data_IF_988605669424
#
_entry.id   IF_988605669424
#
_cell.length_a   1.000
_cell.length_b   1.000
_cell.length_c   1.000
_cell.angle_alpha   90.00
_cell.angle_beta   90.00
_cell.angle_gamma   90.00
#
_symmetry.space_group_name_H-M   'P 1'
#
loop_
_entity.id
_entity.type
_entity.pdbx_description
1 polymer ?
#
# COMPACT_ATOMS: atom_id res chain seq x y z
N UNK A 1 -41.68 -8.05 57.39
CA UNK A 1 -40.13 -8.87 57.59
C UNK A 1 -40.07 -9.54 55.81
N UNK A 2 -41.04 -8.51 55.03
CA UNK A 2 -40.79 -9.33 53.02
C UNK A 2 -40.27 -8.20 52.57
N UNK A 3 -40.00 -7.24 52.69
CA UNK A 3 -39.31 -5.94 51.60
C UNK A 3 -37.31 -6.64 51.67
N UNK A 4 -37.17 -6.66 52.75
CA UNK A 4 -35.77 -6.93 53.09
C UNK A 4 -35.47 -8.21 51.54
N UNK A 5 -36.22 -9.21 52.63
CA UNK A 5 -35.57 -10.23 51.48
C UNK A 5 -36.41 -10.22 49.76
N UNK A 6 -37.03 -9.46 49.36
CA UNK A 6 -37.46 -9.20 48.15
C UNK A 6 -36.41 -8.12 47.80
N UNK A 7 -35.60 -7.70 48.42
CA UNK A 7 -34.99 -6.62 47.54
C UNK A 7 -33.36 -7.31 47.32
N UNK A 8 -32.74 -8.80 48.81
CA UNK A 8 -31.73 -8.98 48.73
C UNK A 8 -32.06 -10.11 47.14
N UNK A 9 -33.12 -10.71 47.17
CA UNK A 9 -33.56 -11.40 45.70
C UNK A 9 -32.73 -10.59 44.60
N UNK A 10 -33.62 -8.99 44.38
CA UNK A 10 -33.55 -8.32 43.26
C UNK A 10 -31.63 -8.24 42.99
N UNK A 11 -31.29 -7.74 44.37
CA UNK A 11 -29.94 -7.38 43.94
C UNK A 11 -29.08 -8.71 43.77
N UNK A 12 -29.35 -9.56 44.26
CA UNK A 12 -28.80 -11.15 43.44
C UNK A 12 -28.66 -11.34 42.47
N UNK A 13 -29.92 -11.21 42.10
CA UNK A 13 -30.39 -11.45 40.01
C UNK A 13 -29.74 -10.40 39.67
N UNK A 14 -29.54 -9.12 39.99
CA UNK A 14 -29.04 -8.55 38.96
C UNK A 14 -27.63 -8.62 39.15
N UNK A 15 -26.91 -9.02 40.41
CA UNK A 15 -25.58 -9.02 40.08
C UNK A 15 -24.67 -10.07 39.38
N UNK A 16 -25.94 -11.22 39.37
CA UNK A 16 -26.37 -12.74 38.26
C UNK A 16 -25.93 -12.05 37.12
N UNK A 17 -26.99 -11.34 36.43
CA UNK A 17 -27.11 -11.00 35.19
C UNK A 17 -25.87 -9.92 34.55
N UNK A 18 -25.45 -9.02 35.53
CA UNK A 18 -24.52 -7.93 35.30
C UNK A 18 -23.48 -9.00 35.07
N UNK A 19 -23.01 -10.12 35.83
CA UNK A 19 -21.49 -11.07 36.18
C UNK A 19 -21.85 -11.68 34.65
N UNK A 20 -22.72 -12.06 34.39
CA UNK A 20 -23.38 -12.78 32.51
C UNK A 20 -22.75 -11.73 31.37
N UNK A 21 -23.36 -10.60 31.58
CA UNK A 21 -23.29 -9.87 30.69
C UNK A 21 -21.85 -9.33 30.05
N UNK A 22 -20.66 -9.48 31.55
CA UNK A 22 -19.18 -9.41 31.59
C UNK A 22 -18.51 -10.42 30.74
N UNK A 23 -19.02 -11.50 30.96
CA UNK A 23 -18.49 -12.55 30.63
C UNK A 23 -19.15 -12.94 28.86
N UNK A 24 -20.32 -12.54 28.87
CA UNK A 24 -20.35 -12.48 27.18
C UNK A 24 -19.81 -11.39 26.29
N UNK A 25 -19.59 -9.87 26.95
CA UNK A 25 -18.43 -9.07 26.29
C UNK A 25 -17.25 -9.46 26.12
N UNK A 26 -16.61 -10.52 27.43
CA UNK A 26 -15.27 -10.77 27.31
C UNK A 26 -14.91 -11.95 26.01
N UNK A 27 -16.15 -12.97 25.97
CA UNK A 27 -16.41 -13.59 25.04
C UNK A 27 -16.77 -13.32 23.60
N UNK A 28 -17.70 -11.91 23.14
CA UNK A 28 -17.44 -11.63 21.96
C UNK A 28 -16.51 -10.21 21.60
N UNK A 29 -15.11 -10.53 22.68
CA UNK A 29 -14.58 -9.91 22.15
C UNK A 29 -13.79 -9.77 21.06
N UNK A 30 -13.35 -9.28 19.86
CA UNK A 30 -13.17 -9.48 18.67
C UNK A 30 -11.86 -9.56 18.32
N UNK A 31 -11.34 -11.74 18.50
CA UNK A 31 -10.14 -11.46 18.25
C UNK A 31 -9.60 -10.62 16.65
N UNK A 32 -9.09 -9.35 17.02
CA UNK A 32 -8.12 -8.71 15.54
C UNK A 32 -7.47 -9.25 15.19
N UNK A 33 -8.01 -10.65 14.55
CA UNK A 33 -7.70 -11.11 12.80
C UNK A 33 -7.75 -9.91 12.26
N UNK A 34 -6.40 -9.75 12.10
CA UNK A 34 -6.21 -8.65 10.99
C UNK A 34 -6.57 -9.36 9.59
N UNK A 35 -7.94 -9.12 9.00
CA UNK A 35 -7.53 -10.16 7.58
C UNK A 35 -7.29 -8.97 7.01
N UNK A 36 -6.14 -9.12 6.50
CA UNK A 36 -5.10 -8.49 5.59
C UNK A 36 -6.01 -8.20 4.05
N UNK A 37 -6.97 -7.05 3.98
CA UNK A 37 -7.79 -7.09 3.14
C UNK A 37 -6.92 -7.65 1.34
N UNK A 38 -7.37 -8.48 1.24
CA UNK A 38 -7.05 -8.83 0.05
C UNK A 38 -6.31 -8.71 -0.59
N UNK A 39 -5.49 -8.16 -0.67
CA UNK A 39 -4.83 -6.80 -1.57
C UNK A 39 -4.86 -7.41 -3.52
N UNK A 40 -5.11 -6.84 -4.36
CA UNK A 40 -5.46 -7.23 -5.51
C UNK A 40 -3.92 -7.64 -6.06
N UNK A 41 -3.70 -8.56 -6.76
CA UNK A 41 -2.68 -8.67 -7.33
C UNK A 41 -1.59 -10.18 -6.22
N UNK A 42 -0.32 -10.05 -6.92
CA UNK A 42 0.90 -10.72 -5.79
C UNK A 42 1.46 -10.21 -5.49
N UNK A 43 2.43 -8.80 -6.48
CA UNK A 43 3.43 -8.06 -5.82
C UNK A 43 2.29 -6.43 -5.89
N UNK A 44 2.48 -5.56 -4.92
CA UNK A 44 2.11 -3.91 -4.98
C UNK A 44 3.13 -2.80 -4.65
N UNK A 45 3.42 -2.06 -5.83
CA UNK A 45 4.10 -1.01 -5.63
C UNK A 45 2.80 0.27 -5.37
N UNK A 46 3.36 0.86 -3.66
CA UNK A 46 2.83 1.73 -3.66
C UNK A 46 3.48 3.19 -3.24
N UNK A 47 2.80 4.94 -3.49
CA UNK A 47 3.80 5.26 -3.50
C UNK A 47 2.97 6.72 -2.69
N UNK A 48 3.01 7.34 -1.90
CA UNK A 48 2.22 8.19 -1.40
C UNK A 48 3.85 9.87 -1.07
N UNK A 49 3.03 11.08 -0.97
CA UNK A 49 3.54 12.06 -1.19
C UNK A 49 2.93 13.27 -0.44
N UNK A 50 3.76 14.41 -0.28
CA UNK A 50 2.53 15.92 0.65
C UNK A 50 1.81 15.93 -0.35
N UNK A 51 0.40 16.24 0.75
CA UNK A 51 -0.26 16.78 -0.52
C UNK A 51 -0.33 18.03 -0.90
N UNK A 52 -1.21 18.53 -2.22
CA UNK A 52 -1.21 20.07 -2.91
C UNK A 52 -1.34 19.67 -4.72
N UNK A 53 -0.34 20.13 -5.21
CA UNK A 53 -0.86 20.33 -6.62
C UNK A 53 0.14 19.78 -6.87
N UNK A 54 1.32 18.87 -6.45
CA UNK A 54 1.82 18.32 -7.26
C UNK A 54 1.33 17.02 -7.38
N UNK A 55 2.72 16.81 -8.80
CA UNK A 55 2.02 15.44 -9.46
C UNK A 55 3.05 14.81 -9.76
N UNK A 56 2.82 13.45 -9.16
CA UNK A 56 4.48 12.60 -9.02
C UNK A 56 3.38 10.99 -9.38
N UNK A 57 4.35 10.87 -10.52
CA UNK A 57 3.79 9.22 -11.44
C UNK A 57 4.53 8.21 -10.58
N UNK A 58 3.92 7.29 -10.51
CA UNK A 58 4.35 5.52 -10.37
C UNK A 58 4.51 5.33 -11.39
N UNK A 59 5.49 4.77 -12.06
CA UNK A 59 6.39 3.67 -12.83
C UNK A 59 7.48 2.40 -12.48
N UNK A 60 6.35 1.43 -13.60
CA UNK A 60 6.63 0.27 -13.10
C UNK A 60 7.43 -0.40 -13.95
N UNK A 61 7.58 -1.62 -14.23
CA UNK A 61 8.35 -2.44 -14.98
C UNK A 61 8.44 -3.43 -15.08
N UNK A 62 8.26 -4.63 -15.74
CA UNK A 62 8.94 -6.28 -15.45
C UNK A 62 9.71 -6.41 -17.18
N UNK A 63 11.29 -6.77 -17.24
CA UNK A 63 12.23 -7.13 -17.75
C UNK A 63 12.08 -5.80 -18.72
N UNK A 64 12.10 -6.00 -20.17
CA UNK A 64 12.22 -4.92 -21.17
C UNK A 64 10.66 -4.74 -21.82
N UNK A 65 9.32 -5.02 -20.90
CA UNK A 65 8.23 -4.94 -21.63
C UNK A 65 7.83 -3.06 -21.45
N UNK A 66 6.68 -2.89 -21.77
CA UNK A 66 6.80 -1.59 -21.56
C UNK A 66 6.40 -1.65 -20.27
N UNK A 67 6.76 -0.09 -19.48
CA UNK A 67 6.60 0.49 -18.31
C UNK A 67 5.27 0.90 -18.14
N UNK A 68 4.61 0.41 -17.35
CA UNK A 68 3.10 0.82 -16.45
C UNK A 68 3.25 2.21 -15.67
N UNK A 69 2.43 2.85 -16.08
CA UNK A 69 2.24 4.27 -15.80
C UNK A 69 0.94 5.18 -16.10
N UNK A 70 0.63 6.18 -16.09
CA UNK A 70 -0.40 6.97 -16.35
C UNK A 70 -0.66 7.06 -17.81
N UNK A 71 0.46 6.89 -18.90
CA UNK A 71 0.26 6.68 -19.98
C UNK A 71 -0.06 5.57 -20.82
N UNK A 72 -0.01 4.66 -19.98
CA UNK A 72 0.02 3.13 -20.42
C UNK A 72 -0.36 2.28 -18.91
N UNK A 73 -1.91 2.29 -18.81
CA UNK A 73 -2.25 1.88 -17.26
C UNK A 73 -2.15 0.06 -17.15
N UNK A 74 -1.77 -0.71 -18.21
CA UNK A 74 -1.42 -1.56 -18.23
C UNK A 74 -0.96 -2.80 -19.03
N UNK A 75 0.19 -3.06 -18.39
CA UNK A 75 0.63 -4.50 -19.59
C UNK A 75 0.41 -6.06 -18.83
N UNK A 76 0.99 -7.18 -19.26
CA UNK A 76 0.78 -8.27 -19.17
C UNK A 76 1.14 -8.65 -17.55
N UNK A 77 2.41 -7.71 -17.33
CA UNK A 77 2.63 -7.83 -15.82
C UNK A 77 2.04 -7.24 -14.51
N UNK A 78 1.76 -5.76 -14.89
CA UNK A 78 1.25 -4.77 -14.29
C UNK A 78 0.51 -4.20 -14.45
N UNK A 79 -0.45 -3.66 -13.45
CA UNK A 79 -1.76 -2.57 -14.01
C UNK A 79 -1.50 -1.75 -12.79
N UNK A 80 -1.60 -0.48 -13.19
CA UNK A 80 -2.30 0.55 -12.16
C UNK A 80 -2.99 0.52 -11.86
N UNK A 81 -3.55 0.72 -10.84
CA UNK A 81 -4.65 0.81 -9.90
C UNK A 81 -5.42 2.07 -10.01
N UNK A 82 -4.87 3.17 -10.17
CA UNK A 82 -5.60 4.56 -9.89
C UNK A 82 -4.48 5.65 -10.49
N UNK A 83 -4.76 6.32 -11.02
CA UNK A 83 -3.74 7.21 -11.65
C UNK A 83 -4.04 9.02 -10.79
N UNK A 84 -3.29 9.53 -9.89
CA UNK A 84 -3.78 10.61 -8.63
C UNK A 84 -2.51 11.62 -9.15
N UNK A 85 -3.82 12.62 -9.86
CA UNK A 85 -2.80 14.26 -10.16
C UNK A 85 -3.41 15.41 -9.39
N UNK A 86 -3.57 14.66 -7.82
CA UNK A 86 -3.25 15.20 -6.29
C UNK A 86 -4.88 16.25 -6.10
N UNK A 87 -4.31 17.32 -5.85
CA UNK A 87 -5.65 18.20 -5.78
C UNK A 87 -6.84 18.00 -7.13
N UNK A 88 -6.52 18.10 -8.14
CA UNK A 88 -7.40 18.28 -9.30
C UNK A 88 -8.47 17.07 -9.42
N UNK A 89 -8.19 16.06 -8.95
CA UNK A 89 -8.82 14.71 -8.50
C UNK A 89 -9.83 14.19 -7.68
N UNK A 90 -8.85 14.59 -6.43
CA UNK A 90 -9.35 14.12 -4.72
C UNK A 90 -9.42 15.21 -3.97
N UNK A 91 -10.13 14.67 -3.12
CA UNK A 91 -10.73 16.21 -1.74
C UNK A 91 -9.90 15.85 -0.94
N UNK A 92 -8.81 14.36 -0.88
CA UNK A 92 -8.35 13.53 0.54
C UNK A 92 -6.99 14.34 0.23
N UNK A 93 -6.67 14.26 1.87
CA UNK A 93 -5.47 15.29 2.48
C UNK A 93 -4.20 14.27 1.92
N UNK A 94 -4.15 13.25 1.20
CA UNK A 94 -2.92 12.60 1.07
C UNK A 94 -3.12 11.74 -0.33
N UNK A 95 -1.91 12.33 -1.12
CA UNK A 95 -1.95 11.58 -2.75
C UNK A 95 -1.22 10.49 -2.52
N UNK A 96 -1.77 9.71 -3.87
CA UNK A 96 -0.94 8.07 -3.24
C UNK A 96 -1.43 7.90 -5.15
N UNK A 97 -0.35 6.68 -5.59
CA UNK A 97 -0.19 5.70 -6.59
C UNK A 97 -0.32 4.27 -5.99
N UNK A 98 -0.92 4.08 -6.81
CA UNK A 98 -0.13 2.23 -6.90
C UNK A 98 -0.62 1.00 -7.84
N UNK A 99 0.34 0.26 -7.97
CA UNK A 99 0.11 -0.55 -9.14
C UNK A 99 0.25 -1.90 -8.24
N UNK A 100 -0.34 -2.92 -9.17
CA UNK A 100 -0.28 -4.73 -8.79
C UNK A 100 -0.04 -5.34 -9.89
N UNK A 101 0.78 -6.66 -9.76
CA UNK A 101 0.58 -7.48 -10.46
C UNK A 101 -0.04 -8.55 -10.95
N UNK A 102 -0.34 -8.94 -11.91
CA UNK A 102 -0.91 -10.40 -12.63
C UNK A 102 0.49 -11.42 -12.66
N UNK A 103 0.02 -12.17 -11.35
CA UNK A 103 1.25 -13.47 -11.65
C UNK A 103 2.67 -12.26 -10.78
N UNK A 104 3.45 -13.46 -10.80
CA UNK A 104 5.02 -13.34 -10.28
C UNK A 104 5.64 -14.02 -11.41
N UNK A 105 5.93 -13.85 -12.71
CA UNK A 105 7.00 -14.16 -13.91
C UNK A 105 8.40 -13.96 -13.49
N UNK A 106 9.37 -14.82 -13.14
CA UNK A 106 10.60 -14.60 -13.09
C UNK A 106 11.53 -13.27 -14.03
N UNK A 107 12.23 -12.73 -13.76
CA UNK A 107 12.38 -11.34 -14.57
C UNK A 107 13.07 -10.20 -13.59
N UNK A 108 13.94 -9.06 -14.16
CA UNK A 108 13.56 -7.92 -13.25
C UNK A 108 12.51 -7.10 -13.26
N UNK A 109 12.32 -6.71 -12.00
CA UNK A 109 10.66 -6.06 -12.04
C UNK A 109 11.57 -4.14 -10.98
N UNK A 110 11.10 -3.25 -12.08
CA UNK A 110 11.79 -2.19 -11.24
C UNK A 110 10.45 -0.95 -10.94
N UNK A 111 10.87 -0.35 -10.01
CA UNK A 111 9.35 0.72 -9.94
C UNK A 111 10.64 1.91 -9.66
N UNK A 112 10.02 3.00 -10.01
CA UNK A 112 10.69 4.72 -10.48
C UNK A 112 9.36 5.37 -9.92
N UNK A 113 9.40 6.18 -9.55
CA UNK A 113 8.70 7.71 -9.06
C UNK A 113 9.71 8.72 -10.22
N UNK A 114 7.89 9.53 -10.58
CA UNK A 114 8.88 10.74 -11.44
C UNK A 114 7.61 11.92 -10.92
N UNK A 115 8.49 12.70 -10.62
CA UNK A 115 7.85 14.02 -11.34
C UNK A 115 6.88 14.37 -12.37
N UNK A 116 5.62 14.40 -12.21
CA UNK A 116 5.02 14.54 -13.74
C UNK A 116 5.41 16.37 -13.93
N UNK A 117 4.85 16.96 -12.17
CA UNK A 117 4.62 18.21 -12.13
C UNK A 117 4.56 18.66 -10.99
N UNK A 118 5.99 19.23 -10.97
CA UNK A 118 6.53 19.81 -8.88
C UNK A 118 6.85 21.32 -9.47
N UNK A 119 5.95 21.88 -9.02
CA UNK A 119 6.10 23.09 -8.84
C UNK A 119 7.35 23.48 -7.47
N UNK A 120 7.47 22.91 -6.55
CA UNK A 120 8.10 22.79 -5.53
C UNK A 120 9.37 21.98 -5.49
N UNK A 121 10.41 21.89 -4.98
CA UNK A 121 11.06 20.64 -4.53
C UNK A 121 12.25 21.18 -3.80
N UNK A 122 12.40 20.31 -3.05
CA UNK A 122 12.78 18.37 -3.03
C UNK A 122 11.27 18.13 -2.89
N UNK A 123 10.61 16.96 -3.73
CA UNK A 123 8.97 16.42 -3.43
C UNK A 123 10.05 15.15 -2.67
N UNK A 124 9.40 14.66 -1.49
CA UNK A 124 9.61 13.08 -0.47
C UNK A 124 8.73 11.91 -1.08
N UNK A 125 9.17 11.39 -1.97
CA UNK A 125 7.81 10.27 -2.33
C UNK A 125 8.25 9.34 -1.12
N UNK A 126 7.12 8.94 -0.27
CA UNK A 126 7.13 7.31 0.47
C UNK A 126 7.26 6.19 -0.52
N UNK A 127 7.26 5.33 -0.63
CA UNK A 127 7.28 4.16 -1.61
C UNK A 127 7.75 2.92 -0.79
N UNK A 128 6.58 1.98 -0.78
CA UNK A 128 6.33 0.80 -0.55
C UNK A 128 6.30 -0.23 -1.37
N UNK A 129 7.61 -1.31 -1.82
CA UNK A 129 7.02 -2.41 -2.47
C UNK A 129 6.65 -3.82 -1.82
N UNK A 130 5.73 -4.13 -1.56
CA UNK A 130 5.16 -5.49 -0.97
C UNK A 130 4.83 -6.89 -1.72
N UNK A 131 4.74 -7.67 -1.14
CA UNK A 131 3.63 -8.91 -1.59
C UNK A 131 2.37 -9.03 -1.23
N UNK A 132 1.47 -9.60 -2.21
CA UNK A 132 0.26 -9.46 -1.45
C UNK A 132 -0.32 -10.59 -0.38
N UNK A 133 0.34 -11.12 -0.27
CA UNK A 133 0.42 -12.42 0.83
C UNK A 133 1.10 -12.42 1.83
N UNK A 134 1.86 -10.46 2.54
CA UNK A 134 2.78 -10.03 3.22
C UNK A 134 4.20 -10.33 2.70
N UNK A 135 4.62 -9.35 3.87
CA UNK A 135 6.36 -9.19 3.34
C UNK A 135 6.41 -8.00 2.16
N UNK A 136 7.38 -7.40 3.08
CA UNK A 136 7.70 -6.05 2.30
C UNK A 136 9.09 -6.75 2.01
N UNK A 137 9.19 -6.19 0.23
CA UNK A 137 10.32 -5.93 -0.34
C UNK A 137 11.31 -4.64 0.11
N UNK A 138 10.69 -3.98 -0.01
CA UNK A 138 11.33 -2.41 -0.10
C UNK A 138 10.49 -1.55 0.99
N UNK A 139 10.88 -0.93 1.62
CA UNK A 139 10.02 0.46 2.00
C UNK A 139 11.41 1.81 2.12
N UNK A 140 10.93 3.18 1.66
CA UNK A 140 11.66 3.71 1.89
C UNK A 140 11.31 5.17 1.29
N UNK A 141 11.94 6.21 1.34
CA UNK A 141 11.74 7.26 0.89
C UNK A 141 12.82 7.86 -0.14
N UNK A 142 12.23 8.30 -1.80
CA UNK A 142 13.00 8.62 -2.82
C UNK A 142 12.71 10.29 -2.71
N UNK A 143 14.00 11.27 -2.76
CA UNK A 143 13.25 12.72 -3.06
C UNK A 143 13.44 13.18 -4.16
N UNK A 144 12.69 13.58 -4.88
CA UNK A 144 12.50 14.39 -6.10
C UNK A 144 13.18 15.74 -6.21
N UNK A 145 13.93 15.87 -6.77
CA UNK A 145 15.46 17.15 -6.60
C UNK A 145 14.94 18.26 -7.91
N UNK A 146 13.85 17.84 -8.61
CA UNK A 146 13.84 18.77 -9.98
C UNK A 146 11.98 18.08 -10.41
N UNK A 147 11.83 19.21 -11.47
CA UNK A 147 10.96 18.94 -12.12
C UNK A 147 11.22 18.13 -13.42
N UNK A 148 10.14 17.13 -13.69
CA UNK A 148 10.61 16.26 -14.45
C UNK A 148 11.49 14.71 -14.39
N UNK A 149 12.18 14.90 -13.27
CA UNK A 149 12.99 14.22 -12.95
C UNK A 149 12.55 12.83 -12.43
N UNK A 150 13.08 11.67 -12.59
CA UNK A 150 12.82 10.59 -12.81
C UNK A 150 13.87 9.72 -11.25
N UNK A 151 13.71 8.90 -11.02
CA UNK A 151 14.45 8.00 -9.93
C UNK A 151 13.95 6.12 -9.64
N UNK A 152 15.02 5.60 -9.89
CA UNK A 152 14.52 4.57 -9.08
C UNK A 152 14.38 4.23 -7.42
N UNK A 153 13.32 3.87 -7.22
CA UNK A 153 12.82 3.54 -5.87
C UNK A 153 13.78 2.12 -5.65
N UNK A 154 13.36 0.75 -6.33
CA UNK A 154 13.94 -0.26 -6.57
C UNK A 154 13.68 -0.76 -7.38
N UNK A 155 14.81 -1.71 -8.06
CA UNK A 155 14.87 -2.58 -8.87
C UNK A 155 15.58 -4.09 -8.40
N UNK A 156 15.26 -5.42 -9.00
CA UNK A 156 15.39 -6.33 -8.48
C UNK A 156 14.99 -7.78 -9.06
N UNK A 157 15.71 -8.69 -8.70
CA UNK A 157 15.06 -10.01 -10.01
C UNK A 157 14.51 -10.83 -9.18
N UNK A 158 13.23 -11.27 -9.95
CA UNK A 158 12.68 -12.08 -9.34
C UNK A 158 13.00 -13.88 -9.76
N UNK A 159 13.15 -15.05 -9.57
CA UNK A 159 13.50 -16.52 -9.73
C UNK A 159 12.96 -17.85 -8.78
N UNK A 160 11.91 -18.22 -9.34
CA UNK A 160 11.69 -19.41 -8.95
C UNK A 160 10.45 -19.03 -7.44
N UNK A 161 9.96 -17.23 -7.75
CA UNK A 161 8.76 -17.21 -6.92
C UNK A 161 9.58 -16.25 -6.07
N UNK A 162 11.01 -16.03 -6.05
CA UNK A 162 11.46 -15.72 -4.64
C UNK A 162 12.23 -14.34 -5.17
N UNK A 163 13.00 -13.37 -4.50
CA UNK A 163 13.91 -12.64 -5.08
C UNK A 163 15.01 -13.43 -4.87
N UNK A 164 15.77 -12.82 -6.50
CA UNK A 164 17.18 -13.28 -6.56
C UNK A 164 18.00 -12.49 -5.26
N UNK A 165 18.91 -13.54 -4.83
CA UNK A 165 19.89 -13.18 -3.64
C UNK A 165 20.66 -11.92 -3.91
N UNK A 166 20.74 -10.58 -3.78
CA UNK A 166 21.83 -9.68 -3.85
C UNK A 166 21.44 -8.97 -5.33
N UNK A 167 20.35 -9.00 -5.52
CA UNK A 167 20.14 -8.35 -6.90
C UNK A 167 19.19 -7.43 -6.95
N UNK A 168 19.06 -6.51 -5.25
CA UNK A 168 18.43 -5.73 -5.42
C UNK A 168 19.22 -4.17 -5.35
N UNK A 169 18.27 -3.17 -6.04
CA UNK A 169 19.63 -1.76 -5.65
C UNK A 169 18.37 -0.53 -6.72
N UNK A 170 19.34 0.20 -6.29
CA UNK A 170 18.61 1.82 -6.13
C UNK A 170 19.08 2.33 -7.65
N UNK A 171 20.25 1.56 -8.80
CA UNK A 171 20.63 2.42 -9.77
C UNK A 171 19.62 2.63 -10.26
N UNK A 172 19.24 3.98 -11.26
CA UNK A 172 18.57 4.39 -11.78
C UNK A 172 18.48 3.25 -13.10
N UNK A 173 17.09 3.30 -13.49
CA UNK A 173 16.85 2.41 -14.94
C UNK A 173 15.93 3.52 -15.44
N UNK A 174 15.78 3.72 -16.95
CA UNK A 174 15.46 3.84 -18.05
C UNK A 174 13.83 3.46 -18.32
N UNK A 175 13.06 3.93 -18.11
CA UNK A 175 11.98 3.37 -18.46
C UNK A 175 11.46 3.21 -19.94
N UNK A 176 10.81 2.33 -20.80
CA UNK A 176 10.44 2.31 -22.06
C UNK A 176 8.86 2.61 -21.77
N UNK A 177 8.65 3.88 -22.39
CA UNK A 177 7.16 4.51 -22.56
C UNK A 177 7.07 4.48 -23.38
N UNK A 178 5.63 4.56 -24.02
CA UNK A 178 5.15 4.98 -25.50
C UNK A 178 5.02 6.64 -25.20
N UNK A 179 5.69 7.52 -26.29
CA UNK A 179 5.38 8.96 -26.34
C UNK A 179 4.24 9.50 -25.74
#
# INVERSE_FOLDING_TARGET
MTSILTRDLLMNFLMGLVALVILVLAAIAPSAKDDPAQLPGNLVASITWPSGRTDVDLWVQHGDEMAVGYSHRSDRVWSLLRDDLGTANDDTPLNAESAFTRGLPDGEYAVNVRCFGCAKVPVPVSVEVRLAEGGVIWKGTVDLLKDKQERTAIRFRMAGGQIAPGSASQVFKQMKRGE
#
